data_IF_298836623926
#
_entry.id   IF_298836623926
#
_cell.length_a   1.000
_cell.length_b   1.000
_cell.length_c   1.000
_cell.angle_alpha   90.00
_cell.angle_beta   90.00
_cell.angle_gamma   90.00
#
_symmetry.space_group_name_H-M   'P 1'
#
loop_
_entity.id
_entity.type
_entity.pdbx_description
1 polymer ?
#
# COMPACT_ATOMS: atom_id res chain seq x y z
N UNK A 1 -21.95 -52.36 -1.78
CA UNK A 1 -21.08 -51.76 -1.19
C UNK A 1 -20.12 -51.42 -2.13
N UNK A 2 -20.32 -51.68 -3.30
CA UNK A 2 -19.50 -51.23 -4.78
C UNK A 2 -20.09 -49.91 -5.40
N UNK A 3 -21.56 -49.85 -5.42
CA UNK A 3 -21.95 -48.63 -5.60
C UNK A 3 -21.73 -47.42 -5.08
N UNK A 4 -21.60 -47.25 -4.13
CA UNK A 4 -21.40 -46.17 -3.24
C UNK A 4 -19.75 -45.82 -3.63
N UNK A 5 -18.91 -46.47 -3.86
CA UNK A 5 -17.75 -45.96 -3.34
C UNK A 5 -17.16 -45.22 -5.18
N UNK A 6 -18.10 -45.83 -6.09
CA UNK A 6 -17.55 -45.36 -7.51
C UNK A 6 -18.32 -44.07 -7.60
N UNK A 7 -19.63 -43.79 -6.82
CA UNK A 7 -20.35 -42.38 -6.70
C UNK A 7 -20.07 -41.58 -5.91
N UNK A 8 -19.10 -41.98 -4.80
CA UNK A 8 -18.05 -41.31 -4.22
C UNK A 8 -17.04 -40.74 -5.13
N UNK A 9 -16.10 -41.30 -5.81
CA UNK A 9 -15.17 -41.20 -6.56
C UNK A 9 -15.31 -40.19 -7.76
N UNK A 10 -16.69 -40.02 -7.85
CA UNK A 10 -17.45 -39.53 -9.26
C UNK A 10 -17.80 -38.10 -8.69
N UNK A 11 -18.42 -37.87 -7.54
CA UNK A 11 -18.61 -37.24 -7.27
C UNK A 11 -17.31 -36.48 -6.29
N UNK A 12 -16.47 -36.89 -6.07
CA UNK A 12 -15.03 -36.37 -5.38
C UNK A 12 -14.27 -35.79 -7.07
N UNK A 13 -14.20 -36.37 -7.93
CA UNK A 13 -13.69 -35.53 -8.88
C UNK A 13 -14.13 -34.55 -9.93
N UNK A 14 -15.80 -34.63 -9.33
CA UNK A 14 -16.37 -33.04 -10.08
C UNK A 14 -16.18 -32.33 -9.09
N UNK A 15 -16.60 -32.72 -8.12
CA UNK A 15 -15.86 -31.48 -7.37
C UNK A 15 -14.49 -31.18 -7.39
N UNK A 16 -13.91 -31.70 -7.34
CA UNK A 16 -12.01 -31.12 -7.84
C UNK A 16 -12.40 -30.39 -9.22
N UNK A 17 -13.05 -30.93 -9.90
CA UNK A 17 -13.23 -30.05 -11.11
C UNK A 17 -14.53 -28.69 -11.18
N UNK A 18 -14.60 -28.32 -10.27
CA UNK A 18 -15.00 -27.15 -10.11
C UNK A 18 -16.70 -27.30 -9.98
N UNK A 19 -17.15 -28.32 -9.97
CA UNK A 19 -19.00 -28.71 -9.87
C UNK A 19 -19.54 -28.18 -8.80
N UNK A 20 -19.96 -27.08 -8.55
CA UNK A 20 -20.76 -26.87 -6.80
C UNK A 20 -22.01 -27.46 -6.91
N UNK A 21 -22.82 -27.87 -7.57
CA UNK A 21 -23.89 -29.05 -7.47
C UNK A 21 -23.05 -30.42 -6.83
N UNK A 22 -22.07 -31.20 -7.26
CA UNK A 22 -21.38 -31.98 -7.10
C UNK A 22 -21.07 -32.03 -5.40
N UNK A 23 -20.62 -31.03 -4.99
CA UNK A 23 -20.07 -30.55 -4.04
C UNK A 23 -20.82 -30.75 -2.85
N UNK A 24 -22.36 -30.43 -3.34
CA UNK A 24 -23.27 -29.98 -2.50
C UNK A 24 -24.14 -31.79 -1.93
N UNK A 25 -23.89 -32.71 -3.22
CA UNK A 25 -24.49 -33.89 -3.23
C UNK A 25 -23.66 -35.00 -2.39
N UNK A 26 -22.58 -35.13 -1.84
CA UNK A 26 -21.79 -35.99 -1.09
C UNK A 26 -22.66 -35.85 0.60
N UNK A 27 -22.50 -37.10 1.00
CA UNK A 27 -23.38 -37.30 1.47
C UNK A 27 -23.11 -36.91 3.42
N UNK A 28 -23.93 -36.59 4.23
CA UNK A 28 -23.33 -36.08 5.34
C UNK A 28 -22.57 -37.13 6.47
N UNK A 29 -22.37 -38.21 6.14
CA UNK A 29 -21.88 -39.17 6.89
C UNK A 29 -20.96 -39.85 6.25
N UNK A 30 -19.70 -39.23 6.56
CA UNK A 30 -18.34 -39.86 6.07
C UNK A 30 -18.24 -40.84 6.09
N UNK A 31 -17.81 -41.54 4.82
CA UNK A 31 -17.30 -42.56 4.64
C UNK A 31 -15.91 -42.63 4.76
N UNK A 32 -15.43 -43.62 5.41
CA UNK A 32 -13.78 -44.39 5.92
C UNK A 32 -12.89 -43.52 4.61
N UNK A 33 -13.13 -43.30 3.20
CA UNK A 33 -12.53 -42.27 2.19
C UNK A 33 -12.04 -40.88 2.46
N UNK A 34 -13.33 -40.77 2.96
CA UNK A 34 -13.49 -38.98 3.05
C UNK A 34 -13.02 -39.00 4.80
N UNK A 35 -12.61 -39.50 5.71
CA UNK A 35 -12.01 -39.78 6.80
C UNK A 35 -10.23 -39.50 6.35
N UNK A 36 -10.05 -40.19 5.37
CA UNK A 36 -8.53 -40.69 4.69
C UNK A 36 -8.07 -39.13 3.79
N UNK A 37 -8.87 -38.42 3.42
CA UNK A 37 -8.77 -37.96 2.24
C UNK A 37 -8.60 -36.10 3.18
N UNK A 38 -9.49 -36.26 4.25
CA UNK A 38 -9.63 -34.78 5.01
C UNK A 38 -7.99 -35.26 5.80
N UNK A 39 -7.60 -36.56 6.32
CA UNK A 39 -6.34 -36.66 6.92
C UNK A 39 -5.31 -35.94 6.07
N UNK A 40 -5.21 -36.82 5.21
CA UNK A 40 -3.94 -35.88 4.26
C UNK A 40 -4.18 -34.95 3.68
N UNK A 41 -5.25 -34.16 3.38
CA UNK A 41 -5.33 -32.98 3.40
C UNK A 41 -5.05 -31.87 4.38
N UNK A 42 -5.38 -32.11 5.69
CA UNK A 42 -5.11 -31.24 6.91
C UNK A 42 -3.80 -31.64 6.87
N UNK A 43 -2.55 -32.62 6.70
CA UNK A 43 -1.60 -32.82 7.05
C UNK A 43 -0.58 -32.61 6.09
N UNK A 44 -1.30 -32.05 4.89
CA UNK A 44 -0.65 -31.47 3.46
C UNK A 44 -0.62 -30.53 3.10
N UNK A 45 -0.89 -29.48 3.92
CA UNK A 45 -1.30 -27.91 3.00
C UNK A 45 0.20 -27.30 2.68
N UNK A 46 -0.03 -26.75 1.52
CA UNK A 46 1.00 -26.18 0.43
C UNK A 46 0.97 -24.57 0.75
N UNK A 47 1.28 -24.26 1.43
CA UNK A 47 1.23 -22.33 1.42
C UNK A 47 1.94 -21.81 0.25
N UNK A 48 0.97 -20.37 -0.17
CA UNK A 48 1.58 -19.51 -0.68
C UNK A 48 1.42 -18.15 0.27
N UNK A 49 2.64 -17.61 0.67
CA UNK A 49 2.52 -16.47 1.02
C UNK A 49 2.19 -15.17 0.15
N UNK A 50 1.45 -14.57 0.94
CA UNK A 50 1.14 -12.88 0.41
C UNK A 50 2.00 -12.06 1.18
N UNK A 51 3.03 -11.63 1.44
CA UNK A 51 3.44 -10.69 2.45
C UNK A 51 2.95 -9.22 1.90
N UNK A 52 1.80 -8.37 2.76
CA UNK A 52 2.34 -7.14 2.54
C UNK A 52 2.64 -6.27 3.17
N UNK A 53 3.14 -6.61 4.89
CA UNK A 53 3.73 -5.22 5.64
C UNK A 53 4.39 -6.59 6.67
N UNK A 54 4.34 -5.82 8.11
CA UNK A 54 5.21 -6.23 8.90
C UNK A 54 5.04 -7.68 9.20
N UNK A 55 3.51 -8.04 9.31
CA UNK A 55 3.24 -9.86 9.53
C UNK A 55 4.01 -10.56 8.78
N UNK A 56 4.55 -10.55 7.71
CA UNK A 56 5.08 -11.26 6.74
C UNK A 56 6.58 -11.51 7.22
N UNK A 57 6.99 -10.92 8.41
CA UNK A 57 8.55 -10.99 8.89
C UNK A 57 8.30 -12.25 10.11
N UNK A 58 6.81 -11.88 10.73
CA UNK A 58 6.69 -12.91 11.87
C UNK A 58 6.23 -14.57 10.65
N UNK A 59 5.44 -14.51 10.01
CA UNK A 59 4.81 -15.48 8.62
C UNK A 59 6.15 -15.69 8.64
N UNK A 60 7.24 -15.19 7.77
CA UNK A 60 8.90 -16.05 7.47
C UNK A 60 9.21 -16.41 8.74
N UNK A 61 9.11 -16.52 9.87
CA UNK A 61 10.05 -16.76 11.43
C UNK A 61 9.49 -18.03 11.55
N UNK A 62 8.14 -18.79 10.86
CA UNK A 62 7.40 -20.00 11.28
C UNK A 62 8.05 -21.06 10.39
N UNK A 63 9.10 -21.03 9.54
CA UNK A 63 9.76 -21.72 8.51
C UNK A 63 11.60 -21.96 9.17
N UNK A 64 11.33 -21.27 10.20
CA UNK A 64 12.77 -21.73 10.86
C UNK A 64 12.61 -22.64 11.96
N UNK A 65 14.13 -22.89 11.97
CA UNK A 65 14.41 -24.24 13.29
C UNK A 65 13.38 -23.95 14.29
N UNK A 66 13.48 -22.84 14.73
CA UNK A 66 12.60 -22.85 16.11
C UNK A 66 11.16 -23.25 16.11
N UNK A 67 10.47 -22.87 15.10
CA UNK A 67 9.24 -22.84 14.97
C UNK A 67 8.82 -24.61 14.39
N UNK A 68 9.38 -24.35 13.03
CA UNK A 68 9.41 -25.80 12.09
C UNK A 68 8.08 -25.93 11.82
N UNK A 69 7.30 -24.95 11.05
CA UNK A 69 5.86 -25.22 10.36
C UNK A 69 5.90 -26.74 9.47
N UNK A 70 6.58 -27.95 9.16
CA UNK A 70 6.90 -28.56 8.30
C UNK A 70 6.89 -30.14 9.29
N UNK A 71 6.63 -29.75 10.72
CA UNK A 71 6.05 -30.09 11.57
C UNK A 71 4.77 -30.63 11.57
N UNK A 72 3.84 -29.44 11.50
CA UNK A 72 2.53 -29.43 10.67
C UNK A 72 2.05 -29.56 9.50
N UNK A 73 3.04 -30.38 8.85
CA UNK A 73 2.60 -30.32 7.02
C UNK A 73 2.47 -29.66 6.59
N UNK A 74 2.92 -27.90 6.45
CA UNK A 74 2.72 -27.20 5.96
C UNK A 74 4.43 -26.79 5.58
N UNK A 75 5.13 -27.65 5.07
CA UNK A 75 7.03 -27.49 4.42
C UNK A 75 6.89 -26.52 3.20
N UNK A 76 5.85 -27.56 2.52
CA UNK A 76 6.35 -26.75 0.76
C UNK A 76 5.92 -25.54 0.39
N UNK A 77 6.73 -24.62 1.06
CA UNK A 77 6.00 -22.66 0.27
C UNK A 77 6.19 -22.85 -1.38
N UNK A 78 5.43 -22.84 -1.58
CA UNK A 78 4.74 -22.88 -2.92
C UNK A 78 5.45 -21.18 -4.09
N UNK A 79 5.81 -20.91 -5.08
CA UNK A 79 5.98 -19.87 -5.23
C UNK A 79 4.91 -19.32 -6.92
N UNK A 80 4.23 -20.18 -7.00
CA UNK A 80 2.88 -20.24 -7.52
C UNK A 80 1.61 -20.68 -7.07
N UNK A 81 0.38 -19.77 -7.30
CA UNK A 81 -0.94 -20.61 -6.86
C UNK A 81 -2.00 -21.18 -7.34
N UNK A 82 -1.26 -21.83 -8.79
CA UNK A 82 -1.59 -22.87 -9.09
C UNK A 82 -1.05 -24.04 -8.36
N UNK A 83 -0.57 -23.82 -7.79
CA UNK A 83 0.45 -25.06 -7.08
C UNK A 83 0.18 -25.37 -5.56
N UNK A 84 -0.70 -23.67 -4.83
CA UNK A 84 -0.86 -23.71 -3.64
C UNK A 84 -2.39 -24.33 -3.33
N UNK A 85 -2.70 -24.45 -1.87
CA UNK A 85 -3.85 -24.92 -1.75
C UNK A 85 -4.06 -23.98 -0.33
N UNK A 86 -3.43 -23.12 0.66
CA UNK A 86 -2.96 -22.41 1.52
C UNK A 86 -2.65 -20.63 1.29
N UNK A 87 -3.58 -19.77 1.23
CA UNK A 87 -3.23 -18.59 1.30
C UNK A 87 -3.15 -17.97 2.29
N UNK A 88 -1.92 -17.39 2.52
CA UNK A 88 -1.93 -16.59 3.94
C UNK A 88 -1.61 -15.39 3.75
N UNK A 89 -2.43 -14.69 3.81
CA UNK A 89 -2.76 -13.12 3.64
C UNK A 89 -2.23 -12.05 4.89
N UNK A 90 -0.65 -11.74 5.06
CA UNK A 90 -0.08 -11.44 6.16
C UNK A 90 -0.21 -9.49 6.16
N UNK A 91 -0.88 -8.85 7.30
CA UNK A 91 -0.29 -7.57 7.31
C UNK A 91 -1.46 -6.43 6.80
N UNK A 92 -1.25 -5.49 6.13
CA UNK A 92 -1.99 -4.39 5.63
C UNK A 92 -2.48 -4.41 4.25
N UNK A 93 -3.42 -4.33 4.03
CA UNK A 93 -4.13 -4.94 2.45
C UNK A 93 -4.59 -3.57 1.49
N UNK A 94 -4.05 -3.09 0.51
CA UNK A 94 -3.92 -1.92 0.55
C UNK A 94 -4.39 -1.50 -0.75
N UNK A 95 -5.75 -0.61 -0.66
CA UNK A 95 -6.48 -0.29 -1.51
C UNK A 95 -5.64 -0.82 -3.69
N UNK A 96 -4.49 -0.66 -3.85
CA UNK A 96 -3.97 -1.24 -5.02
C UNK A 96 -3.58 -2.19 -5.15
N UNK A 97 -2.89 -3.05 -3.72
CA UNK A 97 -3.09 -4.32 -4.02
C UNK A 97 -4.18 -5.58 -3.87
N UNK A 98 -5.37 -4.97 -3.68
CA UNK A 98 -6.34 -5.99 -3.72
C UNK A 98 -6.79 -6.69 -4.74
N UNK A 99 -6.77 -5.73 -6.08
CA UNK A 99 -6.88 -6.55 -7.60
C UNK A 99 -6.03 -7.62 -7.46
N UNK A 100 -4.75 -7.59 -6.85
CA UNK A 100 -3.68 -9.00 -6.87
C UNK A 100 -3.89 -10.04 -6.05
N UNK A 101 -4.28 -9.37 -4.55
CA UNK A 101 -5.07 -10.48 -3.94
C UNK A 101 -5.98 -11.59 -4.19
N UNK A 102 -6.98 -10.92 -4.76
CA UNK A 102 -8.02 -11.59 -5.51
C UNK A 102 -7.75 -12.08 -6.64
N UNK A 103 -6.84 -12.12 -7.71
CA UNK A 103 -6.96 -12.71 -8.45
C UNK A 103 -5.42 -13.81 -8.19
N UNK A 104 -4.83 -13.74 -7.08
CA UNK A 104 -3.98 -14.84 -6.37
C UNK A 104 -4.98 -16.16 -6.02
N UNK A 105 -5.80 -15.75 -5.48
CA UNK A 105 -7.06 -16.40 -4.82
C UNK A 105 -7.75 -17.31 -5.58
N UNK A 106 -8.32 -16.37 -7.18
CA UNK A 106 -8.79 -16.74 -7.73
C UNK A 106 -8.24 -18.16 -8.98
N UNK A 107 -6.78 -17.88 -9.09
CA UNK A 107 -5.75 -18.72 -9.71
C UNK A 107 -5.39 -20.38 -8.61
N UNK A 108 -6.17 -20.30 -7.52
CA UNK A 108 -5.58 -21.05 -6.70
C UNK A 108 -6.82 -22.68 -7.09
N UNK A 109 -5.99 -23.86 -7.15
CA UNK A 109 -6.98 -24.91 -7.61
C UNK A 109 -8.10 -25.70 -6.32
N UNK A 110 -8.58 -25.57 -6.59
CA UNK A 110 -9.97 -25.90 -4.87
C UNK A 110 -9.57 -27.57 -5.01
N UNK A 111 -9.59 -28.28 -3.44
CA UNK A 111 -10.07 -27.50 -2.10
C UNK A 111 -9.16 -26.44 -2.27
N UNK A 112 -9.16 -25.62 -1.54
CA UNK A 112 -8.43 -23.97 -1.19
C UNK A 112 -9.01 -23.28 0.14
N UNK A 113 -7.88 -22.88 0.76
CA UNK A 113 -7.89 -22.26 2.48
C UNK A 113 -7.58 -20.93 2.25
N UNK A 114 -7.84 -20.07 2.90
CA UNK A 114 -7.38 -18.56 3.78
C UNK A 114 -7.14 -18.39 4.73
N UNK A 115 -6.05 -18.12 5.50
CA UNK A 115 -5.37 -17.65 6.35
C UNK A 115 -5.44 -16.37 6.35
N UNK A 116 -6.40 -15.31 7.01
CA UNK A 116 -5.96 -13.67 7.32
C UNK A 116 -5.05 -13.44 8.48
N UNK A 117 -3.84 -13.09 8.65
CA UNK A 117 -2.72 -12.51 9.44
C UNK A 117 -2.78 -11.25 9.61
N UNK A 118 -3.21 -11.14 10.99
CA UNK A 118 -2.75 -9.80 11.96
C UNK A 118 -4.09 -8.83 11.36
N UNK A 119 -4.26 -7.47 12.40
CA UNK A 119 -5.25 -6.81 12.52
C UNK A 119 -5.14 -5.89 11.22
N UNK A 120 -4.19 -5.97 10.90
CA UNK A 120 -5.08 -4.93 9.55
C UNK A 120 -5.46 -6.13 8.14
N UNK A 121 -5.30 -6.92 8.16
CA UNK A 121 -5.36 -8.29 6.82
C UNK A 121 -7.40 -8.34 7.68
N UNK A 122 -7.45 -8.25 9.17
CA UNK A 122 -8.71 -8.95 9.19
C UNK A 122 -9.94 -7.44 9.50
N UNK A 123 -9.51 -6.56 9.29
CA UNK A 123 -9.99 -5.34 9.83
C UNK A 123 -9.28 -4.01 9.37
N UNK A 124 -8.43 -3.87 8.82
CA UNK A 124 -7.86 -2.71 8.56
C UNK A 124 -6.66 -2.25 9.93
N UNK A 125 -7.42 -2.84 10.85
CA UNK A 125 -6.28 -2.46 11.99
C UNK A 125 -6.49 -1.30 12.54
N UNK A 126 -5.64 -0.94 12.82
CA UNK A 126 -4.57 0.87 13.07
C UNK A 126 -4.77 1.84 11.85
N UNK A 127 -5.13 1.32 10.79
CA UNK A 127 -4.85 1.82 9.42
C UNK A 127 -6.27 2.03 9.08
N UNK A 128 -7.30 3.04 9.95
CA UNK A 128 -8.69 3.44 9.13
C UNK A 128 -8.33 4.90 8.03
N UNK A 129 -7.62 4.64 7.25
CA UNK A 129 -6.92 5.38 5.97
C UNK A 129 -7.61 4.99 4.64
N UNK A 130 -7.65 6.36 3.57
CA UNK A 130 -8.19 6.25 2.70
C UNK A 130 -7.56 4.87 1.51
N UNK A 131 -6.51 4.64 1.60
CA UNK A 131 -5.29 3.87 0.80
C UNK A 131 -5.63 2.31 1.37
N UNK A 132 -6.52 2.21 2.24
CA UNK A 132 -5.99 0.88 3.03
C UNK A 132 -7.61 0.22 2.94
N UNK A 133 -7.68 -0.89 2.73
CA UNK A 133 -8.91 -1.81 2.72
C UNK A 133 -9.24 -2.41 4.15
N UNK A 134 -10.69 -2.37 4.72
CA UNK A 134 -10.76 -2.65 5.93
C UNK A 134 -11.07 -4.46 6.38
N UNK A 135 -10.06 -5.19 6.09
CA UNK A 135 -10.66 -6.11 6.16
C UNK A 135 -10.68 -7.14 4.69
N UNK A 136 -9.62 -8.30 4.67
CA UNK A 136 -9.48 -9.02 3.64
C UNK A 136 -10.41 -9.71 3.05
N UNK A 137 -11.71 -9.94 3.79
CA UNK A 137 -12.46 -10.49 3.86
C UNK A 137 -13.61 -9.60 3.06
N UNK A 138 -13.45 -8.50 2.44
CA UNK A 138 -14.46 -8.05 1.96
C UNK A 138 -13.77 -8.34 0.22
N UNK A 139 -12.79 -8.75 0.30
CA UNK A 139 -12.08 -8.93 -1.14
C UNK A 139 -12.39 -10.49 -1.72
N UNK A 140 -11.85 -11.27 -0.81
CA UNK A 140 -12.38 -12.86 -0.65
C UNK A 140 -12.34 -13.50 0.58
N UNK A 141 -12.66 -15.03 0.20
CA UNK A 141 -13.24 -15.28 1.53
C UNK A 141 -11.87 -15.65 2.86
N UNK A 142 -12.44 -15.28 3.78
CA UNK A 142 -11.53 -15.83 4.64
C UNK A 142 -11.62 -17.08 5.57
N UNK A 143 -11.15 -18.24 6.28
CA UNK A 143 -11.35 -19.73 6.86
C UNK A 143 -10.72 -19.37 8.30
N UNK A 144 -9.51 -18.69 8.50
CA UNK A 144 -9.21 -18.51 9.54
C UNK A 144 -8.76 -17.49 9.60
N UNK A 145 -8.72 -16.28 10.74
CA UNK A 145 -8.44 -15.28 11.27
C UNK A 145 -7.55 -15.24 12.52
N UNK A 146 -5.99 -14.82 12.62
CA UNK A 146 -4.60 -14.94 13.54
C UNK A 146 -4.70 -13.18 13.77
N UNK A 147 -4.96 -13.19 14.80
CA UNK A 147 -5.39 -11.65 15.75
C UNK A 147 -3.80 -11.63 16.29
N UNK A 148 -3.38 -10.03 16.04
CA UNK A 148 -2.24 -9.53 16.71
C UNK A 148 -1.81 -8.06 15.66
N UNK A 149 -0.96 -7.89 16.15
CA UNK A 149 0.18 -6.23 15.79
C UNK A 149 1.33 -6.01 15.68
N UNK A 150 2.15 -7.06 15.61
CA UNK A 150 2.08 -8.64 14.51
C UNK A 150 1.88 -9.33 15.39
N UNK A 151 0.92 -10.94 15.01
CA UNK A 151 0.87 -11.91 15.75
C UNK A 151 1.83 -12.35 15.76
N UNK A 152 2.41 -13.08 16.71
CA UNK A 152 3.61 -14.25 16.88
C UNK A 152 3.49 -15.02 15.65
N UNK A 153 4.64 -15.56 15.99
CA UNK A 153 4.51 -17.30 15.14
C UNK A 153 3.64 -18.21 15.55
N UNK A 154 3.62 -18.45 17.18
CA UNK A 154 2.78 -19.48 17.73
C UNK A 154 1.20 -18.97 17.44
N UNK A 155 0.84 -18.07 17.50
CA UNK A 155 -0.04 -17.84 16.85
C UNK A 155 -0.75 -18.01 14.95
N UNK A 156 -0.15 -17.73 14.41
CA UNK A 156 0.17 -18.48 12.67
C UNK A 156 -0.25 -20.11 13.19
N UNK A 157 0.79 -20.79 13.92
CA UNK A 157 0.88 -21.99 14.45
C UNK A 157 -0.77 -22.65 14.64
N UNK A 158 -1.31 -21.96 15.68
CA UNK A 158 -2.13 -21.95 16.63
C UNK A 158 -3.39 -21.87 14.92
N UNK A 159 -3.77 -20.78 14.24
CA UNK A 159 -4.42 -20.74 13.46
C UNK A 159 -4.05 -22.02 12.01
N UNK A 160 -3.46 -22.68 11.81
CA UNK A 160 -2.98 -23.41 10.95
C UNK A 160 -3.51 -25.05 11.62
N UNK A 161 -3.67 -25.19 12.78
CA UNK A 161 -3.93 -26.17 13.65
C UNK A 161 -5.41 -25.90 13.85
N UNK A 162 -6.00 -24.87 13.97
CA UNK A 162 -7.09 -24.48 13.65
C UNK A 162 -7.96 -24.69 12.77
N UNK A 163 -7.09 -24.59 11.43
CA UNK A 163 -7.80 -25.16 9.76
C UNK A 163 -7.49 -26.56 9.99
N UNK A 164 -6.74 -27.11 10.45
CA UNK A 164 -6.30 -28.61 10.40
C UNK A 164 -7.20 -29.43 10.94
N UNK A 165 -8.04 -28.79 12.12
CA UNK A 165 -9.27 -29.31 12.57
C UNK A 165 -10.49 -28.99 11.59
N UNK A 166 -10.62 -28.00 11.27
CA UNK A 166 -11.68 -27.54 10.61
C UNK A 166 -11.95 -28.90 9.64
N UNK A 167 -10.69 -28.76 8.79
CA UNK A 167 -10.43 -29.95 7.85
C UNK A 167 -10.77 -31.45 7.70
N UNK A 168 -10.59 -31.80 8.95
CA UNK A 168 -10.17 -33.20 10.11
C UNK A 168 -11.97 -33.18 10.08
N UNK A 169 -12.60 -32.31 10.69
CA UNK A 169 -14.12 -32.88 11.22
C UNK A 169 -15.23 -32.74 10.23
N UNK A 170 -14.86 -32.59 8.80
CA UNK A 170 -15.62 -32.45 7.55
C UNK A 170 -16.59 -31.29 7.60
N UNK A 171 -16.21 -30.42 8.07
CA UNK A 171 -16.72 -28.72 8.15
C UNK A 171 -15.82 -28.60 6.99
N UNK A 172 -16.24 -28.97 5.84
CA UNK A 172 -15.60 -28.54 4.45
C UNK A 172 -15.26 -27.22 4.93
N UNK A 173 -14.14 -26.38 4.28
CA UNK A 173 -13.90 -25.36 4.10
C UNK A 173 -15.27 -24.97 3.60
N UNK A 174 -15.67 -23.54 5.20
CA UNK A 174 -16.87 -23.01 4.94
C UNK A 174 -16.89 -22.26 3.88
N UNK A 175 -17.98 -22.44 3.28
CA UNK A 175 -18.06 -21.85 1.82
C UNK A 175 -18.08 -19.99 2.39
N UNK A 176 -17.24 -19.42 1.68
CA UNK A 176 -16.93 -18.49 1.66
C UNK A 176 -18.45 -17.88 1.47
N UNK A 177 -19.21 -17.43 2.69
CA UNK A 177 -20.32 -16.85 2.83
C UNK A 177 -20.06 -15.30 2.54
N UNK A 178 -19.13 -15.03 1.49
CA UNK A 178 -19.92 -13.62 0.59
C UNK A 178 -21.49 -13.29 -0.02
N UNK A 179 -22.38 -13.14 0.70
CA UNK A 179 -23.23 -12.53 0.59
C UNK A 179 -23.35 -11.25 0.15
N UNK A 180 -23.24 -11.98 -1.87
CA UNK A 180 -23.19 -10.98 -2.99
C UNK A 180 -23.98 -9.59 -2.74
N UNK A 181 -25.20 -10.13 -2.35
CA UNK A 181 -26.53 -9.22 -2.50
C UNK A 181 -26.67 -8.13 -1.34
N UNK A 182 -25.72 -7.89 -0.86
CA UNK A 182 -25.81 -7.59 0.50
C UNK A 182 -24.26 -6.87 1.33
N UNK A 183 -23.26 -7.06 0.84
CA UNK A 183 -22.31 -6.47 1.77
C UNK A 183 -22.24 -6.97 2.94
N UNK A 184 -22.87 -8.05 3.43
CA UNK A 184 -22.34 -8.70 4.91
C UNK A 184 -22.02 -9.94 4.71
N UNK A 185 -20.80 -10.58 5.64
CA UNK A 185 -20.30 -11.44 5.75
C UNK A 185 -21.71 -12.38 6.51
N UNK A 186 -21.84 -13.24 5.27
CA UNK A 186 -23.42 -14.34 6.68
C UNK A 186 -22.64 -14.66 7.29
N UNK A 187 -23.30 -14.58 8.36
CA UNK A 187 -22.23 -15.06 10.15
C UNK A 187 -21.82 -16.72 10.15
N UNK A 188 -20.93 -17.05 10.56
CA UNK A 188 -20.87 -18.00 11.04
C UNK A 188 -19.97 -17.44 12.54
N UNK A 189 -20.23 -18.16 13.47
CA UNK A 189 -20.47 -17.81 14.77
C UNK A 189 -19.33 -18.75 15.12
N UNK A 190 -18.85 -19.81 14.55
CA UNK A 190 -17.97 -20.90 14.77
C UNK A 190 -16.58 -20.80 14.50
N UNK A 191 -16.12 -20.07 13.48
CA UNK A 191 -14.99 -19.54 12.71
C UNK A 191 -13.85 -18.78 13.39
N UNK A 192 -14.37 -17.79 14.43
CA UNK A 192 -13.35 -16.86 14.78
C UNK A 192 -12.62 -17.23 16.17
N UNK A 193 -11.20 -17.32 15.40
CA UNK A 193 -10.30 -17.31 17.16
C UNK A 193 -10.80 -16.63 17.82
N UNK A 194 -10.67 -16.79 19.15
CA UNK A 194 -11.13 -16.06 20.58
C UNK A 194 -10.52 -15.04 20.59
N UNK A 195 -11.47 -13.94 20.25
CA UNK A 195 -11.09 -12.69 20.48
C UNK A 195 -11.59 -11.56 19.24
N UNK A 196 -11.37 -12.58 18.30
CA UNK A 196 -12.05 -11.83 17.11
C UNK A 196 -13.56 -11.78 17.11
N UNK A 197 -14.03 -9.88 16.88
CA UNK A 197 -15.21 -9.87 16.77
C UNK A 197 -15.90 -9.71 15.44
N UNK A 198 -16.96 -10.17 15.56
CA UNK A 198 -18.27 -10.45 14.57
C UNK A 198 -18.60 -9.08 13.52
N UNK A 199 -18.59 -7.92 14.74
CA UNK A 199 -19.20 -6.95 14.27
C UNK A 199 -18.31 -5.76 13.93
N UNK A 200 -18.36 -5.44 12.98
CA UNK A 200 -17.79 -4.04 11.66
C UNK A 200 -17.99 -2.81 12.75
N UNK A 201 -19.25 -2.62 13.11
CA UNK A 201 -19.43 -2.00 13.79
C UNK A 201 -19.15 -1.49 15.23
N UNK A 202 -18.51 -2.65 15.80
CA UNK A 202 -17.99 -2.74 17.17
C UNK A 202 -16.83 -2.65 16.84
N UNK A 203 -16.18 -1.53 16.93
CA UNK A 203 -14.94 -0.82 16.87
C UNK A 203 -14.57 -1.10 19.07
N UNK A 204 -13.12 -2.21 18.52
CA UNK A 204 -12.70 -3.34 19.61
C UNK A 204 -13.00 -2.27 21.01
N UNK A 205 -12.96 -2.79 22.12
CA UNK A 205 -13.71 -2.67 23.63
C UNK A 205 -12.51 -1.32 23.22
N UNK A 206 -11.18 -1.34 23.14
CA UNK A 206 -10.73 0.30 23.32
C UNK A 206 -10.74 1.09 22.78
N UNK A 207 -11.66 1.53 21.02
CA UNK A 207 -11.93 2.63 20.38
C UNK A 207 -13.55 2.78 20.52
N UNK A 208 -14.38 1.75 21.36
CA UNK A 208 -15.42 2.16 22.47
C UNK A 208 -15.53 3.59 23.23
N UNK A 209 -16.14 4.96 21.98
CA UNK A 209 -15.73 6.13 22.69
C UNK A 209 -14.46 7.26 21.76
N UNK A 210 -14.20 6.68 21.13
CA UNK A 210 -13.34 7.74 20.08
C UNK A 210 -14.60 8.67 19.42
N UNK A 211 -14.76 10.19 19.50
CA UNK A 211 -16.16 10.49 19.27
C UNK A 211 -15.92 10.89 17.39
N UNK A 212 -16.80 10.63 17.07
CA UNK A 212 -17.31 11.09 15.97
C UNK A 212 -16.27 12.31 15.39
N UNK A 213 -15.45 12.54 13.98
CA UNK A 213 -15.00 13.88 13.65
C UNK A 213 -16.06 15.33 14.25
N UNK A 214 -15.47 16.20 15.63
CA UNK A 214 -16.00 17.22 14.95
C UNK A 214 -16.20 17.44 17.00
N UNK A 215 -16.18 16.69 17.92
CA UNK A 215 -16.06 16.41 18.90
C UNK A 215 -14.80 16.68 19.40
N UNK A 216 -14.56 17.93 19.66
CA UNK A 216 -12.82 18.38 20.54
C UNK A 216 -12.83 17.71 21.34
N UNK A 217 -12.49 16.04 21.77
CA UNK A 217 -11.95 16.00 23.55
C UNK A 217 -10.66 16.30 23.26
N UNK A 218 -10.15 17.22 23.92
CA UNK A 218 -8.57 17.26 24.06
C UNK A 218 -9.01 16.40 25.30
N UNK A 219 -7.78 15.61 25.50
CA UNK A 219 -7.54 14.53 26.49
C UNK A 219 -7.55 15.60 27.60
N UNK A 220 -8.51 14.98 28.72
CA UNK A 220 -7.93 15.68 30.22
C UNK A 220 -6.74 16.24 30.75
N UNK A 221 -5.88 14.88 30.29
CA UNK A 221 -3.90 15.64 30.34
C UNK A 221 -3.80 16.42 29.86
N UNK A 222 -4.15 17.21 28.41
CA UNK A 222 -3.44 18.34 28.03
C UNK A 222 -3.98 19.67 28.35
N UNK A 223 -5.29 19.18 28.82
CA UNK A 223 -6.44 20.82 29.34
C UNK A 223 -5.56 21.50 29.71
N UNK A 224 -5.24 22.87 29.62
CA UNK A 224 -4.26 23.53 30.46
C UNK A 224 -3.19 23.28 30.63
N UNK A 225 -2.41 22.61 30.00
CA UNK A 225 -0.97 22.63 28.99
C UNK A 225 -0.80 23.86 28.45
N UNK A 226 0.15 24.77 28.96
CA UNK A 226 0.67 25.66 28.12
C UNK A 226 1.87 24.94 27.80
N UNK A 227 1.87 24.41 26.52
CA UNK A 227 2.39 23.82 25.41
C UNK A 227 3.22 24.68 24.92
N UNK A 228 2.69 26.16 24.97
CA UNK A 228 3.39 27.13 24.45
C UNK A 228 4.41 27.93 24.82
N UNK A 229 4.49 27.58 26.23
CA UNK A 229 5.30 28.01 27.08
C UNK A 229 6.62 27.05 27.29
N UNK A 230 6.36 26.35 27.19
CA UNK A 230 7.42 25.29 28.12
C UNK A 230 8.14 24.12 26.61
N UNK A 231 7.82 24.86 24.83
CA UNK A 231 7.95 24.01 23.48
C UNK A 231 9.28 25.12 23.52
N UNK A 232 10.49 24.57 23.49
CA UNK A 232 11.76 25.17 22.68
C UNK A 232 11.73 24.49 21.90
N UNK A 233 11.79 25.06 20.76
CA UNK A 233 11.87 24.84 19.19
C UNK A 233 13.74 24.26 19.97
N UNK A 234 13.68 23.08 19.03
CA UNK A 234 15.29 22.37 18.73
C UNK A 234 16.53 23.54 18.40
N UNK A 235 17.44 23.16 18.68
CA UNK A 235 18.20 23.85 17.91
C UNK A 235 18.26 23.13 16.35
N UNK A 236 18.03 24.29 15.31
CA UNK A 236 18.40 23.66 13.61
C UNK A 236 19.45 22.93 13.58
N UNK A 237 18.68 21.33 13.15
CA UNK A 237 19.80 20.35 12.21
C UNK A 237 20.80 20.80 11.33
N UNK A 238 20.13 21.88 11.08
CA UNK A 238 21.24 22.31 9.71
C UNK A 238 21.35 23.54 9.73
N UNK A 239 22.24 24.07 10.31
CA UNK A 239 22.42 25.16 10.60
C UNK A 239 22.33 26.67 9.49
N UNK A 240 22.41 27.69 9.05
CA UNK A 240 22.74 28.79 8.20
C UNK A 240 24.26 29.03 8.67
N UNK A 241 24.84 29.06 7.85
CA UNK A 241 26.78 28.98 7.82
C UNK A 241 26.99 29.99 7.00
N UNK A 242 28.32 30.49 7.16
CA UNK A 242 29.00 31.59 5.74
C UNK A 242 28.78 31.61 5.08
N UNK A 243 28.86 30.02 4.54
CA UNK A 243 28.51 29.77 2.54
C UNK A 243 27.23 30.06 2.14
N UNK A 244 25.98 30.14 3.41
CA UNK A 244 24.42 29.83 3.11
C UNK A 244 24.46 31.70 3.08
N UNK A 245 25.30 32.46 3.51
CA UNK A 245 25.09 33.94 3.54
C UNK A 245 25.74 34.15 1.83
N UNK A 246 27.16 33.65 1.03
CA UNK A 246 27.28 33.85 0.50
C UNK A 246 26.08 33.00 -0.69
N UNK A 247 25.65 32.00 -0.50
CA UNK A 247 24.27 32.11 -1.64
C UNK A 247 23.71 32.47 -1.78
N UNK A 248 23.39 33.59 -0.47
CA UNK A 248 21.96 34.80 -0.49
C UNK A 248 22.21 35.49 -0.97
N UNK A 249 23.61 35.84 -0.85
CA UNK A 249 24.07 37.51 -1.79
C UNK A 249 24.10 36.88 -3.68
N UNK A 250 24.70 36.02 -3.86
CA UNK A 250 24.67 35.31 -4.95
C UNK A 250 23.20 35.16 -5.74
N UNK A 251 22.26 34.81 -4.79
CA UNK A 251 20.77 34.57 -4.99
C UNK A 251 20.14 36.16 -5.24
N UNK A 252 20.13 37.17 -4.75
CA UNK A 252 20.34 38.46 -4.59
C UNK A 252 20.71 39.52 -5.79
N UNK A 253 22.03 39.09 -6.20
CA UNK A 253 22.64 39.60 -7.20
C UNK A 253 22.06 39.01 -8.64
N UNK A 254 21.46 37.47 -8.48
CA UNK A 254 21.30 36.97 -10.23
C UNK A 254 19.65 37.65 -10.23
N UNK A 255 19.18 37.24 -9.06
CA UNK A 255 17.41 37.51 -9.13
C UNK A 255 17.05 38.54 -8.95
N UNK A 256 17.59 39.44 -8.02
CA UNK A 256 17.27 40.63 -7.21
C UNK A 256 16.42 39.83 -6.53
N UNK A 257 15.20 41.33 -5.44
CA UNK A 257 14.64 41.34 -4.34
C UNK A 257 13.62 40.69 -4.59
N UNK A 258 12.72 40.62 -5.54
CA UNK A 258 11.15 40.25 -6.09
C UNK A 258 11.07 38.66 -6.40
N UNK A 259 12.42 38.40 -6.67
CA UNK A 259 12.73 36.55 -7.04
C UNK A 259 13.31 35.72 -5.91
N UNK A 260 13.78 36.11 -4.69
CA UNK A 260 14.21 35.20 -3.22
C UNK A 260 14.23 35.77 -2.62
N UNK A 261 13.16 34.89 -1.69
CA UNK A 261 13.49 35.27 -0.09
C UNK A 261 14.14 34.44 0.62
N UNK A 262 14.98 34.66 1.60
CA UNK A 262 15.18 34.00 2.31
C UNK A 262 15.33 33.66 4.11
N UNK A 263 14.89 32.65 4.63
CA UNK A 263 14.46 32.73 6.14
C UNK A 263 14.92 31.09 6.31
N UNK A 264 15.58 31.25 7.78
CA UNK A 264 15.71 30.36 8.73
C UNK A 264 15.10 30.06 9.31
N UNK A 265 14.47 28.38 8.98
CA UNK A 265 13.20 27.94 9.89
C UNK A 265 14.19 27.31 11.05
N UNK A 266 13.15 26.29 11.71
CA UNK A 266 14.02 25.34 13.25
C UNK A 266 15.06 24.75 12.50
N UNK A 267 14.90 23.79 11.18
CA UNK A 267 15.71 22.43 10.95
C UNK A 267 16.83 22.97 9.71
N UNK A 268 16.44 23.85 8.78
CA UNK A 268 17.42 23.95 7.87
C UNK A 268 16.68 24.88 7.23
N UNK A 269 17.84 26.31 6.17
CA UNK A 269 18.33 27.17 5.56
C UNK A 269 17.02 27.08 4.31
N UNK A 270 15.84 27.78 4.05
CA UNK A 270 14.59 28.07 3.56
C UNK A 270 14.74 29.16 2.56
N UNK A 271 14.97 29.40 1.43
CA UNK A 271 14.53 30.20 0.28
C UNK A 271 13.10 30.14 -0.17
N UNK A 272 12.30 31.18 -0.46
CA UNK A 272 11.22 31.38 -0.90
C UNK A 272 11.32 31.90 -2.37
N UNK A 273 10.82 31.29 -3.39
CA UNK A 273 11.02 31.62 -4.74
C UNK A 273 9.75 31.74 -5.24
N UNK A 274 9.18 32.62 -6.33
CA UNK A 274 8.22 32.53 -7.05
C UNK A 274 7.80 31.53 -7.88
N UNK A 275 6.56 30.96 -8.29
CA UNK A 275 6.47 29.85 -9.59
C UNK A 275 7.12 29.94 -10.95
N UNK A 276 7.21 31.33 -11.49
CA UNK A 276 7.42 31.36 -12.65
C UNK A 276 8.77 31.29 -12.80
N UNK A 277 9.34 31.13 -11.53
CA UNK A 277 11.46 31.93 -11.93
C UNK A 277 11.94 30.01 -11.11
N UNK A 278 10.87 28.94 -10.55
CA UNK A 278 11.55 28.03 -9.85
C UNK A 278 12.69 27.74 -10.74
N UNK A 279 12.37 27.16 -12.36
CA UNK A 279 13.68 26.18 -12.47
C UNK A 279 14.82 26.91 -13.35
N UNK A 280 14.70 28.36 -13.45
CA UNK A 280 15.84 29.25 -13.46
C UNK A 280 17.00 29.30 -12.06
N UNK A 281 15.88 29.39 -10.89
CA UNK A 281 16.54 29.19 -9.89
C UNK A 281 17.42 27.86 -9.47
N UNK A 282 16.41 26.86 -9.46
CA UNK A 282 16.74 25.32 -9.17
C UNK A 282 18.52 25.06 -10.36
N UNK A 283 18.04 26.09 -11.48
CA UNK A 283 19.14 25.64 -12.26
C UNK A 283 20.73 26.16 -11.43
N UNK A 284 20.17 27.58 -11.84
CA UNK A 284 21.46 28.38 -11.10
C UNK A 284 22.04 27.90 -10.01
N UNK A 285 21.33 26.99 -9.16
CA UNK A 285 21.74 26.46 -7.87
C UNK A 285 22.76 25.20 -7.95
N UNK A 286 21.97 24.70 -9.17
CA UNK A 286 22.80 23.52 -9.47
C UNK A 286 23.99 23.48 -9.88
N UNK A 287 24.29 24.63 -10.79
CA UNK A 287 25.33 24.77 -11.68
C UNK A 287 26.10 25.88 -11.30
N UNK A 288 25.39 27.07 -11.14
CA UNK A 288 26.17 28.56 -10.70
C UNK A 288 26.52 28.89 -9.54
N UNK A 289 25.93 28.48 -8.88
CA UNK A 289 25.62 28.94 -7.69
C UNK A 289 26.93 28.73 -6.57
N UNK A 290 27.70 29.10 -5.55
CA UNK A 290 28.63 28.78 -4.88
C UNK A 290 28.50 27.81 -4.01
N UNK A 291 27.71 27.39 -3.50
CA UNK A 291 27.56 26.23 -3.55
C UNK A 291 26.65 25.67 -4.16
N UNK A 292 26.87 24.63 -4.99
CA UNK A 292 26.62 24.07 -5.72
C UNK A 292 25.38 22.55 -5.59
N UNK A 293 24.06 22.35 -5.39
CA UNK A 293 23.27 21.66 -4.96
C UNK A 293 23.25 20.14 -6.29
N UNK A 294 24.38 19.38 -6.01
CA UNK A 294 24.02 18.15 -6.78
C UNK A 294 23.25 17.53 -6.82
N UNK A 295 22.56 17.39 -5.89
CA UNK A 295 21.40 16.40 -5.33
C UNK A 295 19.82 16.73 -5.93
N UNK A 296 19.13 16.66 -6.17
CA UNK A 296 17.69 16.86 -5.34
C UNK A 296 17.20 15.36 -4.50
N UNK A 297 17.15 15.52 -3.26
CA UNK A 297 16.35 14.92 -2.21
C UNK A 297 14.80 14.27 -2.71
N UNK A 298 14.45 15.71 -2.34
CA UNK A 298 12.50 15.57 -2.44
C UNK A 298 11.95 16.85 -3.23
N UNK A 299 10.70 16.70 -3.42
CA UNK A 299 9.61 17.20 -3.41
C UNK A 299 8.88 17.13 -3.13
N UNK A 300 8.01 17.82 -2.16
CA UNK A 300 6.90 17.82 -1.68
C UNK A 300 5.76 18.57 -1.79
N UNK A 301 4.64 18.90 -1.49
CA UNK A 301 3.55 19.88 -1.38
C UNK A 301 3.30 19.82 0.03
N UNK A 302 2.53 21.13 0.59
CA UNK A 302 1.43 21.28 1.48
C UNK A 302 0.60 22.08 1.36
N UNK A 303 -0.59 21.27 1.95
CA UNK A 303 -1.75 22.06 1.66
C UNK A 303 -2.05 22.95 2.92
N UNK A 304 -2.55 24.52 2.51
CA UNK A 304 -2.48 25.21 3.19
C UNK A 304 -3.69 26.10 3.89
N UNK A 305 -4.96 25.34 2.92
CA UNK A 305 -5.91 25.79 3.13
C UNK A 305 -6.55 25.49 4.31
N UNK A 306 -6.05 24.53 5.37
CA UNK A 306 -6.35 24.41 7.05
C UNK A 306 -5.45 25.53 8.12
N UNK A 307 -4.45 25.91 7.31
CA UNK A 307 -3.74 26.87 8.34
C UNK A 307 -4.63 28.43 8.96
N UNK A 308 -4.22 28.18 10.67
CA UNK A 308 -5.22 29.12 11.21
C UNK A 308 -4.77 30.45 10.40
N UNK A 309 -3.29 31.24 10.18
CA UNK A 309 -2.91 31.95 9.41
C UNK A 309 -2.30 31.40 7.81
N UNK A 310 -3.20 31.71 6.92
CA UNK A 310 -2.93 31.55 5.69
C UNK A 310 -2.06 32.32 4.76
N UNK A 311 -0.65 32.00 4.15
CA UNK A 311 0.11 32.80 3.81
C UNK A 311 -0.09 33.16 2.36
N UNK A 312 -1.56 33.62 2.09
CA UNK A 312 -1.85 34.24 0.57
C UNK A 312 -2.16 33.41 -0.96
N UNK A 313 -1.86 32.02 -0.10
CA UNK A 313 -1.53 31.10 -1.05
C UNK A 313 -1.96 29.35 -0.59
N UNK A 314 -2.61 28.81 -1.16
CA UNK A 314 -3.08 27.47 -0.92
C UNK A 314 -2.46 26.38 -1.05
N UNK A 315 -1.55 26.73 -1.54
CA UNK A 315 -0.34 25.20 -1.73
C UNK A 315 1.19 25.79 -1.67
N UNK A 316 1.65 25.09 -1.37
CA UNK A 316 3.75 25.51 -1.35
C UNK A 316 4.11 24.21 -1.59
N UNK A 317 4.68 24.29 -2.79
CA UNK A 317 5.70 22.99 -3.26
C UNK A 317 7.00 23.64 -2.62
N UNK A 318 7.67 21.95 -1.89
CA UNK A 318 8.92 22.35 -1.48
C UNK A 318 10.01 21.35 -2.10
N UNK A 319 11.25 21.96 -2.54
CA UNK A 319 12.20 21.44 -2.93
C UNK A 319 13.46 21.37 -1.81
N UNK A 320 13.80 19.79 -1.44
CA UNK A 320 14.57 19.88 -0.43
C UNK A 320 16.37 19.36 -1.50
N UNK A 321 17.20 20.06 -1.41
CA UNK A 321 18.34 20.43 -2.14
C UNK A 321 19.45 19.94 -1.03
N UNK A 322 20.92 19.07 -1.53
CA UNK A 322 21.53 18.59 -0.94
C UNK A 322 22.67 18.78 -1.57
N UNK A 323 24.42 19.77 -1.11
CA UNK A 323 25.25 19.89 -1.81
C UNK A 323 25.84 18.77 -1.14
N UNK A 324 26.72 17.95 -1.78
CA UNK A 324 27.36 16.40 -1.73
C UNK A 324 29.11 17.11 -1.56
N UNK A 325 29.42 18.36 -2.32
CA UNK A 325 30.27 19.01 -1.93
C UNK A 325 31.12 19.24 -0.24
N UNK A 326 30.43 19.91 -0.62
CA UNK A 326 29.90 20.79 0.98
C UNK A 326 29.14 20.57 1.97
N UNK A 327 28.06 19.34 1.94
CA UNK A 327 27.51 18.44 2.90
C UNK A 327 26.47 19.74 3.40
N UNK A 328 25.85 20.15 2.48
CA UNK A 328 25.23 21.47 3.26
C UNK A 328 23.83 21.60 2.82
N UNK A 329 22.46 21.98 2.82
CA UNK A 329 20.99 21.79 2.71
C UNK A 329 20.48 22.74 1.99
N UNK A 330 19.29 22.64 1.13
CA UNK A 330 18.79 23.73 1.31
C UNK A 330 17.55 23.36 1.52
N UNK A 331 16.27 24.32 1.38
CA UNK A 331 15.36 24.21 0.94
C UNK A 331 14.18 25.32 0.51
N UNK A 332 13.91 24.98 -0.87
CA UNK A 332 13.09 25.48 -1.65
C UNK A 332 11.87 25.46 -1.95
N UNK A 333 10.93 26.88 -1.62
CA UNK A 333 9.76 26.69 -1.09
C UNK A 333 9.01 27.41 -2.32
N UNK A 334 8.27 27.24 -2.96
CA UNK A 334 7.42 27.68 -4.08
C UNK A 334 5.90 27.81 -3.86
N UNK A 335 5.65 28.82 -3.69
CA UNK A 335 3.75 29.51 -3.31
C UNK A 335 3.08 28.97 -5.06
N UNK A 336 2.17 28.00 -4.60
CA UNK A 336 1.29 27.79 -5.68
C UNK A 336 0.47 28.56 -6.21
N UNK A 337 0.13 29.35 -7.36
CA UNK A 337 -1.20 29.90 -7.57
C UNK A 337 -2.75 29.32 -7.90
N UNK A 338 -3.54 29.69 -7.85
CA UNK A 338 -4.67 29.37 -8.07
C UNK A 338 -5.16 27.98 -9.14
N UNK A 339 -4.14 28.26 -10.35
CA UNK A 339 -3.99 27.29 -11.80
C UNK A 339 -3.42 26.06 -10.94
N UNK A 340 -3.04 25.62 -9.58
CA UNK A 340 -1.92 24.54 -9.68
C UNK A 340 -1.18 23.93 -10.35
N UNK A 341 -0.60 25.00 -10.99
CA UNK A 341 0.42 25.00 -12.17
C UNK A 341 1.89 25.07 -11.64
N UNK A 342 2.71 24.17 -11.88
CA UNK A 342 4.34 24.98 -11.69
C UNK A 342 4.79 24.24 -12.97
N UNK A 343 6.22 24.82 -13.17
CA UNK A 343 6.69 24.78 -14.53
C UNK A 343 8.00 23.49 -13.82
N UNK A 344 7.89 21.98 -14.93
CA UNK A 344 8.45 20.71 -14.32
C UNK A 344 10.28 21.07 -14.32
N UNK A 345 10.66 20.36 -13.33
CA UNK A 345 11.78 20.74 -12.90
C UNK A 345 12.74 19.70 -13.56
N UNK A 346 12.34 18.55 -14.35
CA UNK A 346 12.59 17.36 -15.31
C UNK A 346 13.74 18.15 -15.78
N UNK A 347 14.28 19.07 -16.48
CA UNK A 347 15.27 19.51 -17.53
C UNK A 347 16.83 19.87 -16.44
N UNK A 348 16.02 19.79 -15.10
CA UNK A 348 17.42 20.57 -14.23
C UNK A 348 18.17 19.15 -13.36
N UNK A 349 16.76 18.38 -12.93
CA UNK A 349 17.27 16.85 -12.58
C UNK A 349 16.34 15.81 -13.09
N UNK A 350 16.46 15.07 -13.64
CA UNK A 350 15.42 13.93 -14.10
C UNK A 350 15.17 13.22 -12.98
N UNK A 351 15.18 12.82 -11.87
CA UNK A 351 14.88 12.49 -10.55
C UNK A 351 13.57 12.94 -10.19
N UNK A 352 13.11 14.30 -10.80
CA UNK A 352 12.14 15.05 -10.50
C UNK A 352 10.90 14.84 -11.36
N UNK A 353 10.99 13.94 -12.40
CA UNK A 353 10.01 13.14 -12.45
C UNK A 353 9.12 12.30 -11.84
N UNK A 354 9.77 11.62 -10.56
CA UNK A 354 8.89 10.45 -9.68
C UNK A 354 8.36 11.56 -8.70
N UNK A 355 8.99 12.78 -8.38
CA UNK A 355 8.42 13.28 -7.05
C UNK A 355 7.10 14.11 -7.87
N UNK A 356 7.08 15.02 -8.91
CA UNK A 356 6.16 15.93 -9.75
C UNK A 356 4.89 14.76 -10.09
N UNK A 357 5.22 13.47 -10.35
CA UNK A 357 4.16 12.58 -10.69
C UNK A 357 3.58 11.96 -9.55
N UNK A 358 4.32 12.31 -7.92
CA UNK A 358 3.65 12.12 -6.72
C UNK A 358 2.70 13.16 -6.14
N UNK A 359 3.23 14.80 -6.31
CA UNK A 359 3.29 15.46 -6.04
C UNK A 359 1.14 15.82 -6.92
N UNK A 360 1.66 15.61 -8.43
CA UNK A 360 0.26 15.89 -9.07
C UNK A 360 -1.06 14.76 -8.17
N UNK A 361 -0.04 12.77 -8.30
CA UNK A 361 -1.02 12.19 -7.63
C UNK A 361 -1.48 12.82 -6.43
N UNK A 362 -0.89 13.13 -5.49
CA UNK A 362 -1.23 13.20 -4.18
C UNK A 362 -2.27 14.34 -3.75
N UNK A 363 -1.45 15.62 -4.58
CA UNK A 363 -2.31 17.12 -4.18
C UNK A 363 -3.00 17.82 -5.58
N UNK A 364 -2.84 17.21 -6.58
CA UNK A 364 -3.13 17.69 -7.64
C UNK A 364 -2.31 19.03 -8.70
N UNK A 365 -1.47 19.23 -7.90
CA UNK A 365 -0.54 20.39 -8.75
C UNK A 365 0.14 19.73 -9.71
N UNK A 366 -0.16 20.42 -11.19
CA UNK A 366 0.07 19.91 -12.44
C UNK A 366 1.63 20.54 -12.61
N UNK A 367 2.63 19.90 -13.45
CA UNK A 367 3.41 20.42 -13.75
C UNK A 367 3.67 20.58 -15.78
N UNK A 368 3.89 21.54 -15.56
CA UNK A 368 4.18 22.24 -17.33
C UNK A 368 5.61 21.44 -17.42
N UNK A 369 5.32 21.29 -18.74
CA UNK A 369 5.97 20.29 -19.65
C UNK A 369 6.69 19.51 -19.19
N UNK A 370 6.20 18.62 -18.14
CA UNK A 370 6.84 17.35 -17.46
C UNK A 370 6.47 16.14 -18.83
N UNK A 371 7.45 15.11 -18.91
CA UNK A 371 7.63 14.28 -20.26
C UNK A 371 6.29 13.38 -19.86
N UNK A 372 5.61 13.01 -18.72
CA UNK A 372 4.56 11.40 -18.38
C UNK A 372 3.64 11.94 -17.28
N UNK A 373 3.17 12.81 -17.00
CA UNK A 373 2.52 12.98 -15.66
C UNK A 373 1.58 11.94 -15.48
N UNK A 374 1.85 11.11 -14.15
CA UNK A 374 0.65 10.19 -14.05
C UNK A 374 0.36 10.08 -12.73
N UNK A 375 -0.53 8.95 -12.36
CA UNK A 375 -0.65 8.58 -11.18
C UNK A 375 0.49 7.04 -10.66
N UNK A 376 1.07 7.77 -9.54
CA UNK A 376 2.12 7.10 -9.59
C UNK A 376 1.66 6.04 -8.21
N UNK A 377 1.38 6.66 -7.20
CA UNK A 377 1.27 6.12 -5.94
C UNK A 377 -0.57 5.34 -5.90
N UNK A 378 -1.64 5.87 -6.30
CA UNK A 378 -2.84 5.48 -5.97
C UNK A 378 -2.60 4.50 -7.16
N UNK A 379 -4.25 4.04 -7.29
CA UNK A 379 -4.72 3.46 -8.41
C UNK A 379 -5.18 4.65 -9.58
N UNK A 380 -4.78 3.83 -11.09
CA UNK A 380 -5.10 5.18 -11.86
C UNK A 380 -6.52 5.42 -11.91
N UNK A 381 -7.68 4.36 -11.41
CA UNK A 381 -8.68 4.92 -11.55
C UNK A 381 -9.20 5.42 -9.94
N UNK A 382 -8.66 6.02 -9.47
CA UNK A 382 -8.50 7.00 -8.11
C UNK A 382 -9.18 8.33 -8.36
N UNK A 383 -10.11 8.50 -7.70
CA UNK A 383 -10.92 10.23 -7.88
C UNK A 383 -10.42 10.60 -6.54
N UNK A 384 -10.11 12.27 -7.17
CA UNK A 384 -9.72 13.17 -6.24
C UNK A 384 -8.10 12.70 -5.82
N UNK A 385 -7.50 13.67 -4.86
CA UNK A 385 -6.51 13.60 -4.31
C UNK A 385 -5.77 13.56 -3.03
N UNK A 386 -5.67 12.70 -2.61
CA UNK A 386 -6.05 12.05 -0.90
C UNK A 386 -4.89 13.08 -0.08
N UNK A 387 -4.16 13.75 -0.14
CA UNK A 387 -3.66 14.61 1.06
C UNK A 387 -4.17 15.83 0.63
N UNK A 388 -5.04 16.55 0.11
CA UNK A 388 -6.08 17.82 0.64
C UNK A 388 -6.61 17.49 1.73
N UNK A 389 -6.52 18.88 2.18
CA UNK A 389 -7.14 18.84 3.47
C UNK A 389 -9.16 18.40 3.35
N UNK A 390 -9.50 19.01 2.54
CA UNK A 390 -10.43 18.85 1.86
C UNK A 390 -11.48 17.30 1.68
N UNK A 391 -10.32 16.39 1.14
CA UNK A 391 -10.47 14.94 0.87
C UNK A 391 -10.47 13.89 2.08
N UNK A 392 -11.85 12.91 1.61
CA UNK A 392 -11.91 12.44 2.89
C UNK A 392 -10.50 11.53 3.71
N UNK A 393 -10.20 11.78 5.04
CA UNK A 393 -9.09 10.99 5.79
C UNK A 393 -9.00 9.10 5.95
N UNK A 394 -10.53 8.70 6.31
CA UNK A 394 -10.43 7.25 6.79
C UNK A 394 -11.44 6.60 5.77
N UNK A 395 -10.84 5.79 5.67
CA UNK A 395 -11.46 4.75 4.81
C UNK A 395 -13.25 4.24 5.47
N UNK A 396 -13.50 4.37 6.65
CA UNK A 396 -14.89 4.59 7.07
C UNK A 396 -15.70 5.68 6.82
N UNK A 397 -15.09 6.49 6.39
CA UNK A 397 -15.76 7.74 5.86
C UNK A 397 -16.51 7.86 4.01
N UNK A 398 -15.85 6.66 3.50
CA UNK A 398 -15.70 6.28 1.95
C UNK A 398 -16.77 5.06 1.92
N UNK A 399 -17.49 4.86 0.78
CA UNK A 399 -18.17 3.89 0.61
C UNK A 399 -16.91 2.85 0.52
N UNK A 400 -17.26 1.23 1.25
CA UNK A 400 -16.67 0.08 1.59
C UNK A 400 -16.55 -0.31 -0.07
N UNK A 401 -15.24 -0.79 0.15
CA UNK A 401 -14.42 -1.34 -0.60
C UNK A 401 -14.99 -3.00 -1.02
N UNK A 402 -15.55 -3.29 -2.27
CA UNK A 402 -16.38 -4.16 -2.35
C UNK A 402 -15.36 -4.87 -3.37
N UNK A 403 -15.71 -6.05 -3.47
CA UNK A 403 -14.48 -7.70 -4.26
C UNK A 403 -15.00 -7.28 -5.92
N UNK A 404 -15.51 -6.60 -6.34
CA UNK A 404 -16.26 -5.51 -7.43
C UNK A 404 -15.50 -4.54 -7.99
N UNK A 405 -14.77 -3.37 -6.54
CA UNK A 405 -13.66 -2.67 -7.23
C UNK A 405 -12.69 -3.19 -7.58
N UNK A 406 -12.56 -4.07 -6.44
CA UNK A 406 -11.41 -4.77 -7.20
C UNK A 406 -11.05 -5.48 -8.57
N UNK A 407 -10.56 -4.20 -9.28
CA UNK A 407 -10.77 -4.39 -10.76
C UNK A 407 -9.80 -5.64 -11.62
N UNK A 408 -9.93 -6.21 -12.08
CA UNK A 408 -8.50 -7.61 -13.04
C UNK A 408 -8.83 -5.87 -14.34
N UNK A 409 -7.22 -6.08 -13.78
CA UNK A 409 -5.74 -5.32 -14.85
C UNK A 409 -6.08 -6.65 -16.13
N UNK A 410 -6.11 -6.04 -17.33
CA UNK A 410 -6.23 -6.11 -18.76
C UNK A 410 -4.74 -6.31 -19.00
N UNK A 411 -3.85 -6.78 -20.20
CA UNK A 411 -2.34 -6.93 -20.69
C UNK A 411 -2.68 -5.10 -21.16
N UNK A 412 -3.85 -4.44 -21.27
CA UNK A 412 -3.26 -3.70 -22.04
C UNK A 412 -2.67 -2.36 -21.15
N UNK A 413 -3.61 -2.09 -19.92
CA UNK A 413 -3.11 -1.71 -19.00
C UNK A 413 -1.49 -1.38 -18.90
N UNK A 414 -0.96 -2.47 -19.29
CA UNK A 414 0.69 -2.84 -19.13
C UNK A 414 1.12 -1.22 -19.97
N UNK A 415 0.53 -1.27 -21.28
CA UNK A 415 1.35 -0.65 -22.57
C UNK A 415 0.48 0.60 -22.27
N UNK A 416 -0.46 0.72 -21.57
CA UNK A 416 -0.79 2.04 -21.30
C UNK A 416 -0.04 3.06 -20.56
N UNK A 417 0.37 2.28 -19.51
CA UNK A 417 1.10 2.93 -18.56
C UNK A 417 2.76 3.09 -19.18
N UNK A 418 3.16 2.46 -19.97
CA UNK A 418 4.12 2.66 -20.63
C UNK A 418 4.34 4.21 -21.29
N UNK A 419 3.19 4.13 -21.96
CA UNK A 419 2.83 4.95 -22.87
C UNK A 419 2.49 6.54 -22.27
N UNK A 420 1.90 6.36 -21.28
CA UNK A 420 2.11 7.32 -20.49
C UNK A 420 3.20 7.96 -19.72
N UNK A 421 4.19 7.14 -19.63
CA UNK A 421 5.76 7.34 -18.82
C UNK A 421 6.48 7.71 -20.19
N UNK A 422 6.63 7.72 -21.01
CA UNK A 422 7.15 8.10 -21.89
C UNK A 422 7.13 9.02 -22.70
N UNK A 423 7.59 9.90 -23.47
CA UNK A 423 6.94 11.22 -24.70
C UNK A 423 7.08 10.60 -25.73
N UNK A 424 7.35 9.41 -26.31
CA UNK A 424 7.69 8.88 -27.55
C UNK A 424 8.10 7.34 -27.39
N UNK A 425 7.10 6.25 -28.13
CA UNK A 425 7.18 5.05 -28.11
C UNK A 425 8.70 5.02 -28.60
N UNK A 426 9.43 3.34 -27.83
CA UNK A 426 10.71 3.44 -28.18
C UNK A 426 10.73 2.80 -29.91
N UNK A 427 11.37 3.50 -30.64
CA UNK A 427 11.46 2.61 -32.04
C UNK A 427 11.80 1.31 -32.06
N UNK A 428 12.09 0.28 -31.08
CA UNK A 428 12.18 -1.07 -30.94
C UNK A 428 11.19 -1.94 -29.97
N UNK A 429 9.91 -2.31 -30.18
CA UNK A 429 9.83 -3.09 -29.22
C UNK A 429 9.24 -4.49 -30.05
N UNK A 430 9.07 -5.73 -29.25
CA UNK A 430 8.77 -6.73 -29.58
C UNK A 430 7.66 -7.16 -28.78
N UNK A 431 8.16 -7.62 -27.41
CA UNK A 431 6.73 -7.36 -26.72
C UNK A 431 6.92 -6.66 -24.70
N UNK A 432 5.84 -6.81 -24.39
CA UNK A 432 5.69 -6.04 -22.57
C UNK A 432 5.86 -7.39 -22.51
N UNK A 433 6.52 -7.14 -20.78
CA UNK A 433 7.00 -8.56 -20.07
C UNK A 433 6.32 -7.48 -18.47
N UNK A 434 5.81 -8.11 -17.51
CA UNK A 434 5.01 -7.51 -16.48
C UNK A 434 5.77 -8.97 -15.67
N UNK A 435 6.91 -7.84 -14.90
CA UNK A 435 6.79 -8.86 -13.43
C UNK A 435 6.53 -8.41 -12.22
N UNK A 436 6.03 -8.89 -11.29
CA UNK A 436 4.95 -8.52 -10.52
C UNK A 436 3.52 -7.74 -10.71
N UNK A 437 2.98 -7.64 -10.17
CA UNK A 437 3.19 -6.84 -7.92
C UNK A 437 3.59 -8.01 -7.74
N UNK A 438 3.08 -9.27 -7.23
CA UNK A 438 3.53 -10.38 -6.84
C UNK A 438 4.59 -11.05 -7.30
N UNK A 439 5.55 -11.36 -6.90
CA UNK A 439 6.71 -12.31 -7.56
C UNK A 439 7.52 -13.13 -6.64
N UNK A 440 7.36 -14.37 -6.71
CA UNK A 440 8.21 -15.63 -5.78
C UNK A 440 9.80 -14.83 -5.40
N UNK A 441 10.52 -14.18 -5.89
CA UNK A 441 11.65 -13.59 -5.58
C UNK A 441 11.50 -12.16 -4.79
N UNK A 442 10.46 -11.57 -4.79
CA UNK A 442 10.43 -10.47 -4.25
C UNK A 442 9.78 -10.40 -3.06
N UNK A 443 10.77 -9.75 -1.74
CA UNK A 443 9.49 -9.84 -0.36
C UNK A 443 8.85 -8.72 -0.22
N UNK A 444 8.19 -8.18 -1.11
CA UNK A 444 6.98 -7.51 -1.24
C UNK A 444 6.73 -7.43 -2.78
N UNK A 445 5.90 -5.80 -2.93
CA UNK A 445 4.31 -5.64 -3.80
C UNK A 445 5.71 -4.94 -4.53
N UNK A 446 6.14 -4.73 -6.11
CA UNK A 446 6.19 -4.13 -6.98
C UNK A 446 6.41 -4.68 -8.30
N UNK A 447 5.79 -3.71 -9.13
CA UNK A 447 6.28 -4.32 -10.76
C UNK A 447 6.58 -3.60 -11.56
N UNK A 448 7.57 -4.45 -12.25
CA UNK A 448 8.67 -3.51 -13.42
C UNK A 448 7.74 -4.08 -14.19
N UNK A 449 7.57 -2.73 -15.76
CA UNK A 449 7.11 -3.56 -16.80
C UNK A 449 8.26 -2.83 -17.99
N UNK A 450 8.39 -4.63 -18.56
CA UNK A 450 9.75 -4.37 -18.87
C UNK A 450 9.30 -4.50 -20.89
N UNK A 451 9.37 -3.55 -21.35
CA UNK A 451 10.06 -3.42 -22.96
C UNK A 451 11.17 -4.18 -23.45
N UNK A 452 10.78 -5.70 -24.37
CA UNK A 452 12.25 -6.33 -24.88
C UNK A 452 11.95 -6.02 -26.56
N UNK A 453 13.06 -6.01 -26.86
CA UNK A 453 13.47 -6.70 -28.06
C UNK A 453 14.68 -7.86 -28.14
N UNK A 454 13.37 -9.13 -28.13
CA UNK A 454 14.76 -10.19 -28.23
C UNK A 454 15.23 -10.49 -26.65
N UNK A 455 15.98 -10.53 -26.02
CA UNK A 455 16.53 -10.46 -24.64
C UNK A 455 17.46 -9.34 -24.53
N UNK A 456 16.93 -8.11 -24.71
CA UNK A 456 17.45 -6.69 -24.66
C UNK A 456 16.34 -6.05 -24.14
N UNK A 457 16.26 -5.48 -22.85
CA UNK A 457 15.69 -4.19 -22.02
C UNK A 457 15.84 -2.77 -23.06
N UNK A 458 14.96 -2.61 -23.51
CA UNK A 458 14.79 -1.66 -24.40
C UNK A 458 14.72 -0.44 -23.67
N UNK A 459 13.19 -0.63 -22.94
CA UNK A 459 12.50 0.64 -21.68
C UNK A 459 12.28 -0.28 -20.30
N UNK A 460 11.92 0.61 -19.25
CA UNK A 460 11.88 -0.36 -18.04
C UNK A 460 10.57 1.24 -17.13
N UNK A 461 9.45 0.64 -17.07
CA UNK A 461 8.72 1.42 -16.37
C UNK A 461 8.47 0.56 -14.80
N UNK A 462 8.47 1.56 -13.85
CA UNK A 462 7.83 0.99 -12.43
C UNK A 462 6.57 1.08 -11.92
N UNK A 463 6.15 0.04 -11.94
CA UNK A 463 4.65 0.82 -10.86
C UNK A 463 4.78 0.49 -9.29
N UNK A 464 4.66 1.27 -8.70
CA UNK A 464 5.04 1.45 -7.23
C UNK A 464 3.69 2.16 -6.58
N UNK A 465 3.37 2.06 -5.13
CA UNK A 465 2.38 2.73 -4.41
C UNK A 465 1.44 0.84 -3.53
N UNK A 466 1.86 0.20 -4.39
CA UNK A 466 1.05 -1.27 -3.29
C UNK A 466 1.29 -1.59 -1.91
N UNK A 467 2.23 -0.62 -1.27
CA UNK A 467 2.66 -0.12 -0.38
C UNK A 467 2.62 1.00 1.02
N UNK A 468 1.54 1.59 -0.12
CA UNK A 468 1.35 3.18 0.58
C UNK A 468 0.05 3.07 1.64
N UNK A 469 0.63 3.31 2.51
CA UNK A 469 -0.27 3.47 3.64
C UNK A 469 -0.90 5.24 4.10
N UNK A 470 -0.87 6.09 2.89
CA UNK A 470 -0.98 7.39 3.33
C UNK A 470 -0.94 7.65 5.10
N UNK A 471 0.39 7.54 5.59
CA UNK A 471 0.83 7.91 7.00
C UNK A 471 0.89 9.05 7.04
N UNK A 472 1.13 10.19 5.75
CA UNK A 472 1.05 11.69 5.71
C UNK A 472 -0.59 12.04 6.46
N UNK A 473 -1.46 11.33 6.31
CA UNK A 473 -2.78 11.71 5.88
C UNK A 473 -3.33 11.35 7.52
N UNK A 474 -2.45 10.88 7.98
CA UNK A 474 -2.68 10.09 9.35
C UNK A 474 -1.89 10.60 10.07
N UNK A 475 -0.94 11.48 10.39
CA UNK A 475 -0.40 12.81 10.94
C UNK A 475 -0.68 13.69 10.64
N UNK A 476 -2.17 14.09 9.92
CA UNK A 476 -2.71 15.29 9.72
C UNK A 476 -3.65 15.44 11.02
#
# INVERSE_FOLDING_TARGET
MGHDAQAIDRAVRAAMNGDENAQNALPDKAGLGDIVLNWCQANSLWPLFFGLSCCFVEQATVFTGLYDIARFGAEVLRGSPRQADLLVVSGTVFKKAAPMVKRVYEQMPRPKWVISMGSCANTGGMYDVYSVVQGVDQIIPVDVYVTGCPPRPEALLHGLITLQDMIRRKNRPLRPVLNLEGGHLGGRDDILVPGATKDRDTRGPGMAGIPARGTSVTPPLFAGSRSDEMWTPPAPKFPFTSAHESLREALAARFGELAVWFETPVDMPTVTVPAERVVEVLDFLKHEAPIRFERLEDITAVDETARKVRPGHDYTAVYTLTSLSSIEYLRVRVPVGEGLELPSATPVWPSANWYECEIWDLFGIRFSNHPGLRRLIMPEEWTGHPLRKGDPQRATEMAPYLAEDARREQPEDAVSLLEKAHAAPPARREFVLNIGPHHYSTHGLVRFILELYGEEIVDMTTDIGYHHRGVEKIAE
#
